data_IF_457817873322
#
_entry.id   IF_457817873322
#
_cell.length_a   1.000
_cell.length_b   1.000
_cell.length_c   1.000
_cell.angle_alpha   90.00
_cell.angle_beta   90.00
_cell.angle_gamma   90.00
#
_symmetry.space_group_name_H-M   'P 1'
#
loop_
_entity.id
_entity.type
_entity.pdbx_description
1 polymer ?
#
# COMPACT_ATOMS: atom_id res chain seq x y z
N UNK A 1 4.77 6.56 2.50
CA UNK A 1 3.35 6.77 1.81
C UNK A 1 2.78 6.15 2.58
N UNK A 2 1.97 6.59 3.83
CA UNK A 2 1.29 5.77 4.89
C UNK A 2 0.31 5.06 4.45
N UNK A 3 -0.10 4.76 2.68
CA UNK A 3 -1.10 3.94 2.44
C UNK A 3 -0.66 2.66 1.27
N UNK A 4 -1.53 1.91 1.43
CA UNK A 4 -1.82 0.62 0.96
C UNK A 4 -3.35 0.63 0.45
N UNK A 5 -2.86 -1.09 -0.14
CA UNK A 5 -4.40 -1.16 -0.72
C UNK A 5 -4.37 -2.57 -0.16
N UNK A 6 -6.07 -2.67 0.24
CA UNK A 6 -6.44 -3.32 0.63
C UNK A 6 -8.40 -3.80 0.13
N UNK A 7 -8.27 -5.51 -0.29
CA UNK A 7 -8.94 -5.74 -1.25
C UNK A 7 -10.48 -7.00 -0.37
N UNK A 8 -11.14 -6.62 0.08
CA UNK A 8 -11.91 -7.35 0.87
C UNK A 8 -12.25 -9.03 0.57
N UNK A 9 -12.23 -8.49 -0.78
CA UNK A 9 -12.67 -10.34 -1.41
C UNK A 9 -11.36 -11.02 -1.42
N UNK A 10 -10.06 -10.56 -0.54
CA UNK A 10 -8.97 -11.75 -0.86
C UNK A 10 -9.09 -12.39 0.76
N UNK A 11 -8.96 -13.62 1.02
CA UNK A 11 -9.25 -14.33 2.39
C UNK A 11 -7.73 -13.96 3.00
N UNK A 12 -8.25 -13.75 4.31
CA UNK A 12 -7.20 -13.19 5.40
C UNK A 12 -5.81 -13.49 5.35
N UNK A 13 -5.38 -15.10 5.14
CA UNK A 13 -4.37 -15.75 5.30
C UNK A 13 -3.09 -14.98 4.17
N UNK A 14 -2.14 -14.51 4.07
CA UNK A 14 -1.68 -13.95 2.69
C UNK A 14 -2.17 -12.48 2.06
N UNK A 15 -3.56 -12.53 2.31
CA UNK A 15 -4.33 -11.39 1.78
C UNK A 15 -3.72 -10.24 1.42
N UNK A 16 -3.06 -9.38 1.74
CA UNK A 16 -2.40 -8.24 2.11
C UNK A 16 -2.05 -7.84 0.69
N UNK A 17 -2.53 -6.40 0.09
CA UNK A 17 -1.47 -6.14 -1.56
C UNK A 17 -0.52 -5.95 -1.42
N UNK A 18 0.11 -6.00 -0.40
CA UNK A 18 1.36 -5.25 -0.21
C UNK A 18 2.15 -4.20 -1.18
N UNK A 19 0.82 -3.56 -1.84
CA UNK A 19 1.16 -2.53 -2.65
C UNK A 19 0.10 -1.37 -2.54
N UNK A 20 0.27 0.20 -2.86
CA UNK A 20 -0.66 1.06 -3.50
C UNK A 20 -0.99 0.64 -4.60
N UNK A 21 -2.40 0.03 -5.05
CA UNK A 21 -2.93 -0.14 -6.41
C UNK A 21 -3.39 1.43 -6.31
N UNK A 22 -3.03 1.79 -7.99
CA UNK A 22 -3.21 3.41 -8.29
C UNK A 22 -1.88 4.68 -8.20
N UNK A 23 -1.84 5.67 -8.20
CA UNK A 23 -0.88 6.24 -8.50
C UNK A 23 -0.99 7.76 -8.03
N UNK A 24 -0.05 8.36 -7.59
CA UNK A 24 -0.04 9.89 -7.02
C UNK A 24 -0.15 10.94 -8.29
N UNK A 25 -0.91 11.99 -8.78
CA UNK A 25 -0.85 12.55 -10.26
C UNK A 25 -1.40 13.76 -9.59
N UNK A 26 -0.96 14.62 -10.55
CA UNK A 26 -1.05 16.11 -10.41
C UNK A 26 -1.75 17.18 -11.28
N UNK A 27 -2.61 16.19 -12.09
CA UNK A 27 -3.08 16.41 -13.38
C UNK A 27 -4.56 17.33 -12.69
N UNK A 28 -4.94 16.48 -11.59
CA UNK A 28 -6.32 16.92 -11.19
C UNK A 28 -6.65 16.59 -9.63
N UNK A 29 -6.96 17.85 -8.36
CA UNK A 29 -6.86 17.37 -7.29
C UNK A 29 -7.90 18.66 -7.04
N UNK A 30 -8.66 18.11 -5.85
CA UNK A 30 -9.54 19.31 -4.73
C UNK A 30 -8.34 20.01 -3.61
N UNK A 31 -7.54 19.44 -2.93
CA UNK A 31 -6.87 19.69 -2.21
C UNK A 31 -5.48 19.36 -2.63
N UNK A 32 -4.50 21.02 -2.12
CA UNK A 32 -3.74 20.96 -2.66
C UNK A 32 -2.95 20.82 -4.24
N UNK A 33 -1.97 19.83 -4.62
CA UNK A 33 -1.95 19.73 -5.89
C UNK A 33 -1.76 18.08 -6.46
N UNK A 34 -2.47 17.08 -5.52
CA UNK A 34 -1.97 16.03 -5.88
C UNK A 34 -3.53 15.10 -5.62
N UNK A 35 -3.72 14.23 -6.16
CA UNK A 35 -4.69 13.44 -5.76
C UNK A 35 -4.07 11.98 -6.02
N UNK A 36 -4.76 10.89 -5.70
CA UNK A 36 -5.06 9.55 -5.76
C UNK A 36 -5.86 9.26 -6.61
N UNK A 37 -5.08 8.75 -8.05
CA UNK A 37 -5.75 7.97 -9.32
C UNK A 37 -6.08 6.79 -9.43
N UNK A 38 -6.93 5.62 -9.57
CA UNK A 38 -7.10 4.37 -9.24
C UNK A 38 -7.82 3.99 -10.91
N UNK A 39 -7.10 3.45 -11.19
CA UNK A 39 -7.32 3.23 -12.58
C UNK A 39 -7.46 1.03 -12.20
N UNK A 40 -8.67 0.70 -12.93
CA UNK A 40 -9.05 -0.69 -12.48
C UNK A 40 -9.48 -1.32 -13.59
N UNK A 41 -9.01 -2.34 -14.41
CA UNK A 41 -9.45 -3.01 -15.77
C UNK A 41 -9.62 -4.42 -14.99
N UNK A 42 -10.92 -4.97 -15.55
CA UNK A 42 -10.86 -6.77 -15.36
C UNK A 42 -9.95 -7.52 -15.91
N UNK A 43 -9.46 -6.80 -17.68
CA UNK A 43 -8.77 -7.32 -18.20
C UNK A 43 -7.15 -7.55 -17.60
N UNK A 44 -7.16 -6.55 -17.11
CA UNK A 44 -5.36 -6.46 -16.46
C UNK A 44 -5.37 -6.03 -15.04
N UNK A 45 -6.25 -6.69 -14.10
CA UNK A 45 -6.06 -6.90 -13.04
C UNK A 45 -5.38 -7.37 -12.04
N UNK A 46 -4.73 -7.27 -10.98
CA UNK A 46 -3.61 -7.77 -10.69
C UNK A 46 -4.51 -8.97 -10.05
N UNK A 47 -3.60 -10.14 -10.02
CA UNK A 47 -4.26 -11.68 -9.99
C UNK A 47 -3.77 -11.76 -8.58
N UNK A 48 -4.46 -12.16 -7.27
CA UNK A 48 -3.95 -12.84 -6.19
C UNK A 48 -4.00 -14.47 -6.10
N UNK A 49 -2.84 -15.18 -5.87
CA UNK A 49 -2.64 -16.19 -6.54
C UNK A 49 -2.17 -17.35 -4.28
N UNK A 50 -3.36 -18.13 -4.41
CA UNK A 50 -2.71 -19.08 -2.88
C UNK A 50 -2.69 -20.77 -3.37
N UNK A 51 -1.98 -21.16 -2.86
CA UNK A 51 -1.94 -22.30 -2.62
C UNK A 51 -1.57 -23.22 -1.72
N UNK A 52 -2.07 -22.66 -0.48
CA UNK A 52 -1.94 -23.55 0.67
C UNK A 52 -3.57 -24.54 0.58
N UNK A 53 -4.32 -24.10 0.83
CA UNK A 53 -5.90 -25.23 1.24
C UNK A 53 -6.79 -25.01 0.09
N UNK A 54 -6.66 -24.18 -0.10
CA UNK A 54 -7.64 -23.50 -1.23
C UNK A 54 -6.39 -23.12 -2.13
N UNK A 55 -6.47 -23.50 -3.54
CA UNK A 55 -6.49 -23.34 -5.10
C UNK A 55 -6.92 -22.02 -5.38
N UNK A 56 -6.38 -20.56 -5.00
CA UNK A 56 -7.01 -19.21 -5.69
C UNK A 56 -6.35 -18.88 -6.50
N UNK A 57 -7.26 -18.18 -7.31
CA UNK A 57 -6.12 -17.15 -8.57
C UNK A 57 -7.82 -16.02 -8.64
N UNK A 58 -7.66 -14.97 -7.91
CA UNK A 58 -8.39 -13.99 -7.26
C UNK A 58 -7.93 -12.84 -8.34
N UNK A 59 -8.75 -12.29 -9.42
CA UNK A 59 -8.61 -10.99 -10.08
C UNK A 59 -9.09 -10.18 -9.34
N UNK A 60 -8.02 -8.57 -8.40
CA UNK A 60 -8.23 -8.30 -7.51
C UNK A 60 -9.35 -6.72 -8.60
N UNK A 61 -10.50 -7.13 -8.42
CA UNK A 61 -12.06 -6.11 -8.66
C UNK A 61 -12.25 -5.23 -7.85
N UNK A 62 -11.96 -5.32 -6.86
CA UNK A 62 -12.57 -3.80 -5.42
C UNK A 62 -10.71 -3.61 -5.26
N UNK A 63 -10.20 -2.56 -5.30
CA UNK A 63 -8.84 -2.29 -4.81
C UNK A 63 -9.24 -0.93 -3.89
N UNK A 64 -9.21 -1.42 -2.61
CA UNK A 64 -9.61 -0.26 -1.72
C UNK A 64 -8.23 0.59 -1.21
N UNK A 65 -8.19 1.71 -1.52
CA UNK A 65 -6.92 2.58 -0.75
C UNK A 65 -6.70 2.44 0.65
N UNK A 66 -6.23 2.10 1.52
CA UNK A 66 -6.18 1.67 2.51
C UNK A 66 -5.02 2.80 3.34
N UNK A 67 -5.36 3.08 4.71
CA UNK A 67 -4.14 3.68 6.05
C UNK A 67 -3.28 2.59 6.27
N UNK A 68 -1.80 2.56 6.17
CA UNK A 68 -1.33 2.06 6.89
C UNK A 68 -1.59 2.02 8.37
N UNK A 69 -1.44 1.05 9.29
CA UNK A 69 -1.52 0.47 10.93
C UNK A 69 -2.66 1.25 11.20
N UNK A 70 -3.43 1.09 12.35
CA UNK A 70 -4.18 0.65 13.52
C UNK A 70 -4.61 2.18 14.17
N UNK A 71 -5.55 3.20 13.06
CA UNK A 71 -6.03 4.40 14.54
C UNK A 71 -6.80 4.14 15.58
N UNK A 72 -6.07 4.41 16.96
CA UNK A 72 -7.06 4.20 17.77
C UNK A 72 -8.81 5.39 17.83
N UNK A 73 -9.39 4.35 18.68
CA UNK A 73 -10.91 4.91 18.13
C UNK A 73 -11.87 4.93 19.68
N UNK A 74 -12.02 5.90 20.46
CA UNK A 74 -13.56 5.72 21.38
C UNK A 74 -14.72 4.52 21.24
N UNK A 75 -14.77 3.87 21.80
CA UNK A 75 -15.68 2.66 20.94
C UNK A 75 -17.37 3.01 22.30
N UNK A 76 -17.85 3.08 20.96
CA UNK A 76 -19.37 3.69 20.66
C UNK A 76 -20.08 5.07 20.59
N UNK A 77 -18.28 5.80 20.33
CA UNK A 77 -18.55 7.21 20.06
C UNK A 77 -18.52 7.45 18.58
N UNK A 78 -19.61 8.36 17.90
CA UNK A 78 -19.84 8.75 16.76
C UNK A 78 -18.54 9.49 15.90
N UNK A 79 -18.44 8.61 14.66
CA UNK A 79 -17.08 9.00 13.77
C UNK A 79 -17.94 9.10 12.54
N UNK A 80 -17.07 10.06 11.32
CA UNK A 80 -17.73 10.36 10.16
C UNK A 80 -16.35 10.30 9.27
N UNK A 81 -15.78 8.76 8.45
CA UNK A 81 -15.70 9.13 7.27
C UNK A 81 -15.87 9.88 5.92
N UNK A 82 -15.14 10.62 5.70
CA UNK A 82 -15.15 10.91 4.47
C UNK A 82 -13.84 11.50 3.31
N UNK A 83 -14.56 11.68 1.95
CA UNK A 83 -13.75 11.97 0.90
C UNK A 83 -13.94 13.04 -0.44
N UNK A 84 -13.07 13.31 -0.86
CA UNK A 84 -13.77 13.85 -2.33
C UNK A 84 -13.31 13.05 -3.12
N UNK A 85 -14.34 12.43 -3.73
CA UNK A 85 -14.25 11.85 -5.07
C UNK A 85 -14.83 12.08 -6.31
N UNK A 86 -14.35 11.55 -7.27
CA UNK A 86 -14.87 11.40 -8.77
C UNK A 86 -14.35 10.21 -9.41
N UNK A 87 -15.06 10.14 -10.89
CA UNK A 87 -15.01 9.20 -11.67
C UNK A 87 -15.13 9.58 -13.16
N UNK A 88 -14.30 8.47 -14.19
CA UNK A 88 -14.53 9.04 -15.32
C UNK A 88 -15.49 8.72 -15.84
N UNK A 89 -16.38 8.23 -15.15
CA UNK A 89 -17.88 7.88 -15.71
C UNK A 89 -18.90 8.23 -14.01
N UNK A 90 -19.74 8.03 -14.76
CA UNK A 90 -21.16 8.24 -13.91
C UNK A 90 -21.35 6.63 -13.11
N UNK A 91 -22.20 6.52 -12.18
CA UNK A 91 -22.35 5.40 -11.46
C UNK A 91 -21.53 4.61 -11.28
N UNK A 92 -19.54 4.98 -11.21
CA UNK A 92 -18.99 4.17 -10.58
C UNK A 92 -19.23 3.65 -8.92
N UNK A 93 -19.59 2.60 -8.68
CA UNK A 93 -20.14 2.35 -6.98
C UNK A 93 -18.38 2.14 -6.23
N UNK A 94 -18.35 3.13 -4.97
CA UNK A 94 -17.34 2.78 -4.33
C UNK A 94 -17.87 2.37 -3.08
N UNK A 95 -17.02 1.85 -2.37
CA UNK A 95 -16.95 1.41 -1.30
C UNK A 95 -15.77 2.95 0.03
N UNK A 96 -16.48 2.95 0.84
CA UNK A 96 -15.95 3.60 2.18
C UNK A 96 -16.30 2.72 3.19
N UNK A 97 -14.63 2.18 3.47
CA UNK A 97 -15.01 1.12 4.50
C UNK A 97 -13.87 1.40 5.80
N UNK A 98 -14.38 1.02 7.14
CA UNK A 98 -13.76 1.18 8.32
C UNK A 98 -14.03 -0.64 8.78
N UNK A 99 -12.56 -0.61 8.86
CA UNK A 99 -12.47 -2.05 9.35
C UNK A 99 -11.56 -2.02 10.59
N UNK A 100 -12.53 -2.97 11.77
CA UNK A 100 -12.20 -3.21 13.30
C UNK A 100 -10.99 -4.40 13.37
N UNK A 101 -9.95 -3.96 14.39
CA UNK A 101 -9.23 -5.02 14.65
C UNK A 101 -9.60 -6.56 14.49
N UNK A 102 -11.23 -6.74 15.14
CA UNK A 102 -11.83 -7.37 15.70
C UNK A 102 -12.50 -8.34 14.82
N UNK A 103 -11.95 -7.89 13.66
CA UNK A 103 -12.81 -8.34 11.99
C UNK A 103 -14.45 -7.97 12.00
N UNK A 104 -14.55 -6.61 12.89
CA UNK A 104 -16.27 -6.40 12.46
C UNK A 104 -15.67 -5.37 11.51
N UNK A 105 -16.80 -4.41 10.37
CA UNK A 105 -16.95 -3.89 9.62
C UNK A 105 -18.11 -3.33 9.78
N UNK A 106 -17.46 -1.36 9.43
CA UNK A 106 -18.81 -0.12 8.95
C UNK A 106 -18.36 -0.04 7.53
N UNK A 107 -19.50 -0.06 6.91
CA UNK A 107 -19.47 0.51 5.53
C UNK A 107 -20.53 1.38 4.85
N UNK A 108 -20.26 2.24 3.65
CA UNK A 108 -20.98 2.85 2.69
C UNK A 108 -20.31 2.28 1.53
N UNK A 109 -21.75 2.28 0.52
CA UNK A 109 -21.20 2.27 -0.37
C UNK A 109 -22.33 3.38 -1.55
N UNK A 110 -21.06 4.10 -1.98
CA UNK A 110 -21.61 5.80 -2.97
C UNK A 110 -21.52 5.18 -4.49
N UNK A 111 -22.51 6.30 -4.94
CA UNK A 111 -22.21 6.28 -6.35
C UNK A 111 -21.73 7.51 -6.84
N UNK A 112 -20.78 6.88 -7.77
CA UNK A 112 -20.09 8.67 -7.98
C UNK A 112 -20.18 9.58 -9.28
N UNK A 113 -20.34 10.32 -9.35
CA UNK A 113 -20.15 11.52 -10.63
C UNK A 113 -18.87 11.51 -10.92
N UNK A 114 -19.28 12.58 -12.25
CA UNK A 114 -17.90 12.69 -12.64
C UNK A 114 -17.30 13.79 -12.36
N UNK A 115 -18.37 15.00 -11.60
CA UNK A 115 -17.70 16.13 -11.05
C UNK A 115 -17.24 15.91 -9.39
N UNK A 116 -15.87 16.27 -8.97
CA UNK A 116 -15.58 15.81 -7.54
C UNK A 116 -16.57 16.12 -6.71
N UNK A 117 -16.94 15.63 -6.10
CA UNK A 117 -17.88 15.98 -4.79
C UNK A 117 -17.87 15.09 -3.52
N UNK A 118 -17.90 15.46 -2.18
CA UNK A 118 -17.63 15.03 -0.85
C UNK A 118 -18.95 14.40 -0.87
N UNK A 119 -18.03 12.76 -0.61
CA UNK A 119 -18.89 11.92 0.22
C UNK A 119 -18.66 11.61 1.53
N UNK A 120 -19.29 11.37 2.50
CA UNK A 120 -19.25 10.83 3.56
C UNK A 120 -20.07 9.93 4.18
N UNK A 121 -19.71 9.07 5.21
CA UNK A 121 -20.39 8.23 6.19
C UNK A 121 -20.24 8.57 7.32
N UNK A 122 -21.19 8.43 8.48
CA UNK A 122 -20.90 8.46 10.00
C UNK A 122 -21.56 7.29 10.28
N UNK A 123 -20.53 6.81 11.21
CA UNK A 123 -21.20 5.59 12.10
C UNK A 123 -20.18 5.85 13.74
N UNK A 124 -20.51 4.89 14.55
CA UNK A 124 -20.50 4.64 15.65
C UNK A 124 -19.46 3.64 15.79
N UNK A 125 -18.41 3.58 16.42
CA UNK A 125 -17.26 2.55 16.69
C UNK A 125 -17.34 1.46 17.41
N UNK A 126 -17.46 0.74 16.47
CA UNK A 126 -17.70 -0.75 17.07
C UNK A 126 -16.47 -1.37 18.03
N UNK A 127 -15.17 -0.81 17.70
CA UNK A 127 -13.57 -1.47 18.47
C UNK A 127 -12.83 -0.40 18.23
N UNK A 128 -11.99 -0.26 19.31
CA UNK A 128 -11.07 0.76 20.11
C UNK A 128 -9.78 0.82 18.96
N UNK A 129 -10.05 0.05 17.70
CA UNK A 129 -8.91 0.08 16.95
C UNK A 129 -9.20 0.06 15.43
N UNK A 130 -9.85 0.93 14.22
CA UNK A 130 -9.33 0.26 12.97
C UNK A 130 -8.74 1.10 12.10
N UNK A 131 -8.45 0.48 10.43
CA UNK A 131 -8.08 1.01 9.78
C UNK A 131 -9.22 1.79 8.25
N UNK A 132 -9.09 2.54 7.67
CA UNK A 132 -10.06 2.93 6.86
C UNK A 132 -9.01 2.67 5.38
N UNK A 133 -10.10 2.09 4.64
CA UNK A 133 -9.71 1.89 2.98
C UNK A 133 -11.10 2.51 2.61
N UNK A 134 -10.92 3.06 1.16
CA UNK A 134 -11.79 3.50 0.18
C UNK A 134 -11.50 3.70 -1.49
N UNK A 135 -12.74 2.87 -2.36
CA UNK A 135 -11.96 2.47 -3.81
C UNK A 135 -12.76 2.14 -4.45
N UNK A 136 -12.83 2.13 -5.87
CA UNK A 136 -13.83 1.29 -6.65
C UNK A 136 -14.51 0.03 -6.63
N UNK A 137 -15.59 -0.15 -6.47
CA UNK A 137 -15.78 -2.14 -6.78
C UNK A 137 -16.79 -2.33 -8.19
N UNK A 138 -15.98 -2.79 -8.72
CA UNK A 138 -16.04 -3.05 -10.11
C UNK A 138 -17.67 -4.31 -10.16
N UNK A 139 -17.35 -4.99 -9.26
CA UNK A 139 -18.34 -6.46 -9.35
C UNK A 139 -19.79 -5.34 -8.97
N UNK A 140 -19.80 -4.44 -8.43
CA UNK A 140 -21.20 -4.19 -7.89
C UNK A 140 -21.45 -2.76 -8.58
N UNK A 141 -20.63 -1.83 -9.51
CA UNK A 141 -20.97 -0.93 -10.77
C UNK A 141 -20.86 -1.85 -11.73
N UNK A 142 -21.20 -3.58 -12.12
CA UNK A 142 -21.44 -4.08 -13.39
C UNK A 142 -20.46 -3.61 -14.55
N UNK A 143 -19.26 -3.47 -14.33
CA UNK A 143 -18.57 -2.71 -15.36
C UNK A 143 -17.15 -3.41 -15.81
N UNK A 144 -16.77 -3.82 -16.39
CA UNK A 144 -15.14 -4.32 -16.68
C UNK A 144 -13.79 -3.31 -16.36
N UNK A 145 -14.31 -1.36 -16.51
CA UNK A 145 -13.13 -1.06 -15.85
C UNK A 145 -13.65 0.24 -15.45
N UNK A 146 -12.96 1.22 -14.63
CA UNK A 146 -13.62 2.24 -14.27
C UNK A 146 -11.75 3.29 -13.85
N UNK A 147 -12.11 4.43 -13.88
CA UNK A 147 -11.26 5.17 -13.20
C UNK A 147 -11.60 6.41 -12.08
N UNK A 148 -10.98 5.80 -10.43
CA UNK A 148 -11.54 6.49 -9.76
C UNK A 148 -10.13 7.90 -8.79
N UNK A 149 -10.93 9.29 -8.85
CA UNK A 149 -9.96 10.24 -7.97
C UNK A 149 -10.20 10.03 -6.58
N UNK A 150 -9.66 10.11 -5.81
CA UNK A 150 -9.88 10.51 -4.45
C UNK A 150 -8.84 11.29 -3.63
N UNK A 151 -9.21 12.75 -3.15
CA UNK A 151 -8.45 13.28 -2.83
C UNK A 151 -9.37 13.43 -1.42
N UNK A 152 -8.25 14.21 -0.19
CA UNK A 152 -8.79 14.58 1.49
C UNK A 152 -9.55 14.12 1.95
N UNK A 153 -9.03 12.92 2.29
CA UNK A 153 -9.40 11.54 3.20
C UNK A 153 -9.38 11.99 4.20
N UNK A 154 -10.58 11.90 4.92
CA UNK A 154 -10.65 12.61 6.62
C UNK A 154 -11.54 11.78 7.13
N UNK A 155 -11.27 11.12 8.34
CA UNK A 155 -11.62 10.00 9.53
C UNK A 155 -11.72 11.81 10.67
N UNK A 156 -12.29 11.36 11.25
CA UNK A 156 -12.57 12.44 12.61
C UNK A 156 -14.36 12.06 13.40
N UNK A 157 -13.94 12.69 14.44
CA UNK A 157 -14.91 12.19 15.45
C UNK A 157 -16.43 13.26 15.22
N UNK A 158 -17.69 12.65 15.58
CA UNK A 158 -18.70 13.63 14.92
C UNK A 158 -19.58 12.92 14.24
N UNK A 159 -20.54 13.44 14.26
CA UNK A 159 -21.69 13.19 12.97
C UNK A 159 -21.62 13.58 11.89
N UNK A 160 -21.16 14.86 11.48
CA UNK A 160 -20.74 15.55 9.98
C UNK A 160 -19.54 15.21 10.32
N UNK A 161 -19.41 15.37 8.57
CA UNK A 161 -18.08 16.01 8.53
C UNK A 161 -17.73 17.65 8.04
N UNK A 162 -16.47 17.71 8.85
CA UNK A 162 -16.19 19.39 8.88
C UNK A 162 -15.61 19.80 7.41
N UNK A 163 -14.78 20.84 6.87
CA UNK A 163 -13.88 20.84 6.27
C UNK A 163 -13.00 19.98 5.84
N UNK A 164 -12.25 19.51 5.18
CA UNK A 164 -11.01 18.93 5.52
C UNK A 164 -9.60 19.58 5.86
N UNK A 165 -8.84 19.32 6.77
CA UNK A 165 -7.94 19.70 7.24
C UNK A 165 -6.99 18.51 7.55
N UNK A 166 -5.94 18.83 7.57
CA UNK A 166 -4.52 18.00 7.93
C UNK A 166 -4.73 17.61 9.18
N UNK A 167 -4.09 16.72 9.87
CA UNK A 167 -3.88 16.01 11.53
C UNK A 167 -3.18 17.29 12.00
N UNK A 168 -1.81 17.47 11.20
CA UNK A 168 -1.21 19.05 11.65
C UNK A 168 -1.21 20.05 10.63
N UNK A 169 -0.83 21.34 11.18
CA UNK A 169 -1.06 22.49 10.13
C UNK A 169 0.29 21.92 9.25
N UNK A 170 1.47 21.64 9.29
CA UNK A 170 2.71 21.20 8.97
C UNK A 170 3.04 19.80 9.37
N UNK A 171 2.74 19.10 8.34
CA UNK A 171 3.05 17.48 8.07
C UNK A 171 4.32 17.14 6.88
N UNK A 172 5.12 16.47 7.40
CA UNK A 172 5.96 15.68 6.47
C UNK A 172 6.17 14.27 6.22
N UNK A 173 6.56 13.34 5.33
CA UNK A 173 6.60 12.17 5.26
C UNK A 173 7.72 11.58 4.22
N UNK A 174 8.24 10.57 4.86
CA UNK A 174 9.48 10.25 4.17
C UNK A 174 8.87 9.00 2.95
N UNK A 175 9.13 9.03 1.97
CA UNK A 175 8.95 7.80 0.82
C UNK A 175 9.93 7.87 -0.32
N UNK A 176 9.76 6.67 -1.09
CA UNK A 176 10.73 6.27 -2.03
C UNK A 176 9.82 5.79 -3.18
N UNK A 177 10.92 5.96 -4.18
CA UNK A 177 9.93 5.77 -5.24
C UNK A 177 10.42 3.46 -5.51
N UNK A 178 11.58 3.40 -5.19
CA UNK A 178 11.19 1.81 -4.91
C UNK A 178 10.88 0.95 -4.10
N UNK A 179 10.21 -0.38 -4.99
CA UNK A 179 9.20 -1.31 -4.37
C UNK A 179 9.68 -2.10 -3.20
N UNK A 180 9.22 -1.80 -2.01
CA UNK A 180 9.85 -2.35 -1.03
C UNK A 180 10.59 -1.36 -0.22
N UNK A 181 10.80 -0.38 -0.63
CA UNK A 181 12.12 0.37 -0.37
C UNK A 181 13.31 -0.08 -0.34
N UNK A 182 13.65 -1.57 -1.45
CA UNK A 182 14.89 -1.93 -1.86
C UNK A 182 15.24 -1.55 -2.76
N UNK A 183 16.57 -1.06 -2.37
CA UNK A 183 17.37 -0.49 -3.55
C UNK A 183 18.39 -1.56 -4.44
N UNK A 184 18.58 -1.85 -5.62
CA UNK A 184 19.53 -2.38 -6.59
C UNK A 184 20.89 -2.02 -6.90
N UNK A 185 20.73 -0.24 -6.68
CA UNK A 185 21.59 0.59 -7.28
C UNK A 185 22.17 1.60 -6.34
N UNK A 186 23.15 1.18 -5.77
CA UNK A 186 24.10 2.37 -5.08
C UNK A 186 24.30 3.83 -4.59
N UNK A 187 23.91 3.94 -6.70
CA UNK A 187 23.83 4.95 -7.14
C UNK A 187 22.89 5.97 -7.25
N UNK A 188 21.61 4.95 -7.39
CA UNK A 188 20.85 5.84 -7.40
C UNK A 188 19.84 5.70 -6.12
N UNK A 189 19.86 5.63 -4.83
CA UNK A 189 19.36 5.86 -3.68
C UNK A 189 18.32 6.91 -3.95
N UNK A 190 17.36 6.77 -4.04
CA UNK A 190 16.19 8.11 -4.27
C UNK A 190 15.28 7.86 -3.32
N UNK A 191 15.08 8.21 -2.04
CA UNK A 191 14.40 8.71 -1.48
C UNK A 191 13.99 10.33 -0.82
N UNK A 192 13.15 10.58 -0.80
CA UNK A 192 12.57 12.21 -0.64
C UNK A 192 11.89 12.47 1.03
N UNK A 193 11.84 13.07 1.54
CA UNK A 193 10.42 13.96 2.22
C UNK A 193 9.48 14.93 1.56
N UNK A 194 7.79 14.66 1.79
CA UNK A 194 7.40 15.51 0.89
C UNK A 194 6.84 16.17 2.23
N UNK A 195 6.69 17.31 2.18
CA UNK A 195 6.22 18.45 3.33
C UNK A 195 5.12 19.24 3.02
N UNK A 196 4.05 18.84 3.49
CA UNK A 196 3.50 19.92 3.51
C UNK A 196 2.69 21.31 4.27
N UNK A 197 2.47 22.00 3.79
CA UNK A 197 2.07 23.45 4.85
C UNK A 197 0.57 23.94 5.01
N UNK A 198 -0.28 23.57 5.78
CA UNK A 198 -1.34 23.91 5.37
C UNK A 198 -2.09 25.27 6.29
N UNK A 199 -0.86 26.24 6.73
CA UNK A 199 -1.01 27.28 7.63
C UNK A 199 -0.87 28.44 6.16
N UNK A 200 -1.67 29.64 6.38
CA UNK A 200 -1.75 31.02 5.75
C UNK A 200 -0.80 31.73 5.75
N UNK A 201 0.33 31.06 6.02
CA UNK A 201 2.05 31.82 6.71
C UNK A 201 2.99 31.15 6.02
N UNK A 202 3.92 31.59 5.47
CA UNK A 202 5.62 30.84 5.26
C UNK A 202 5.95 29.71 6.56
N UNK A 203 6.18 28.67 6.58
CA UNK A 203 6.60 27.98 7.56
C UNK A 203 8.18 27.63 7.62
N UNK A 204 8.89 27.36 8.64
CA UNK A 204 10.02 27.33 8.77
C UNK A 204 10.21 25.75 9.49
N UNK A 205 10.84 24.62 9.00
CA UNK A 205 11.00 22.92 9.31
C UNK A 205 12.28 23.48 9.83
N UNK A 206 12.54 21.89 10.94
CA UNK A 206 13.74 21.62 11.37
C UNK A 206 13.76 20.61 11.55
N UNK A 207 13.91 19.26 10.45
CA UNK A 207 13.88 18.29 10.47
C UNK A 207 15.64 17.64 10.62
N UNK A 208 15.20 16.81 11.63
CA UNK A 208 16.35 15.98 12.77
C UNK A 208 15.97 14.40 11.52
N UNK A 209 17.20 13.83 11.41
CA UNK A 209 17.68 12.56 10.81
C UNK A 209 18.32 11.64 11.43
N UNK A 210 17.73 10.23 11.57
CA UNK A 210 18.91 9.14 12.20
C UNK A 210 18.36 7.96 11.59
N UNK A 211 19.85 7.79 10.85
CA UNK A 211 19.92 6.15 9.99
C UNK A 211 20.61 5.09 11.14
N UNK A 212 19.70 4.05 11.46
CA UNK A 212 20.50 3.15 12.02
C UNK A 212 20.69 2.03 11.20
N UNK A 213 21.62 0.86 11.26
CA UNK A 213 21.91 -0.16 10.72
C UNK A 213 21.04 -1.11 11.16
N UNK A 214 21.19 -2.07 10.65
CA UNK A 214 20.42 -3.89 11.37
C UNK A 214 20.49 -3.90 12.95
N UNK A 215 21.68 -3.88 13.23
CA UNK A 215 22.28 -3.53 14.61
C UNK A 215 21.48 -2.72 15.43
N UNK A 216 21.33 -2.00 14.84
CA UNK A 216 20.78 -0.89 15.27
C UNK A 216 21.41 0.66 15.96
N UNK A 217 23.23 0.31 15.11
CA UNK A 217 23.76 0.71 15.62
C UNK A 217 23.92 2.69 14.83
N UNK A 218 23.96 3.50 15.02
CA UNK A 218 23.83 4.93 14.19
C UNK A 218 24.98 5.10 13.48
N UNK A 219 24.25 4.98 12.50
CA UNK A 219 25.60 4.82 10.81
C UNK A 219 25.29 6.91 10.56
N UNK A 220 24.43 7.28 10.81
CA UNK A 220 24.14 8.56 10.34
C UNK A 220 23.38 9.67 11.30
N UNK A 221 23.71 10.52 11.65
CA UNK A 221 22.88 11.71 12.08
C UNK A 221 22.87 12.62 11.52
N UNK A 222 21.65 13.79 11.21
CA UNK A 222 21.93 14.60 10.36
C UNK A 222 20.76 15.57 11.32
N UNK A 223 20.83 17.34 10.83
CA UNK A 223 19.76 18.12 11.03
C UNK A 223 19.30 18.49 10.08
N UNK A 224 18.67 19.53 9.08
CA UNK A 224 18.38 20.23 8.16
C UNK A 224 17.33 20.94 8.57
N UNK A 225 17.32 22.57 7.95
CA UNK A 225 16.57 23.43 8.15
C UNK A 225 15.67 23.54 6.38
N UNK A 226 14.27 23.76 6.64
CA UNK A 226 13.42 23.60 5.33
C UNK A 226 12.37 24.79 5.14
N UNK A 227 12.52 26.41 4.54
CA UNK A 227 11.15 26.56 4.06
C UNK A 227 10.06 26.15 3.33
N UNK A 228 8.86 25.88 3.81
CA UNK A 228 7.76 25.87 3.18
C UNK A 228 6.91 26.64 3.21
N UNK A 229 6.65 27.11 1.98
CA UNK A 229 5.93 28.53 1.32
C UNK A 229 4.26 27.85 1.61
N UNK A 230 3.24 28.92 2.01
CA UNK A 230 2.19 28.87 2.26
C UNK A 230 0.78 27.68 1.64
N UNK A 231 0.34 27.07 1.99
CA UNK A 231 -0.35 26.23 1.53
C UNK A 231 0.15 25.36 0.39
N UNK A 232 0.95 25.16 0.46
CA UNK A 232 1.90 24.36 -0.61
C UNK A 232 2.64 22.74 0.09
N UNK A 233 2.79 22.18 -1.01
CA UNK A 233 3.90 21.18 -0.76
C UNK A 233 5.28 21.56 -1.33
N UNK A 234 6.41 20.98 -0.35
CA UNK A 234 7.99 21.11 -1.13
C UNK A 234 8.19 19.61 -0.95
N UNK A 235 8.77 19.61 -2.05
CA UNK A 235 9.54 17.71 -2.16
C UNK A 235 11.00 18.33 -1.55
N UNK A 236 11.67 17.38 -0.83
CA UNK A 236 13.03 17.59 -0.19
C UNK A 236 14.06 16.30 -0.67
N UNK A 237 15.11 16.63 -1.15
CA UNK A 237 15.99 15.56 -1.44
C UNK A 237 17.17 16.02 0.00
N UNK A 238 17.01 15.09 0.68
CA UNK A 238 18.20 15.74 2.04
C UNK A 238 19.69 14.68 1.58
N UNK A 239 20.38 15.71 1.48
CA UNK A 239 21.89 15.05 0.51
C UNK A 239 22.40 14.07 1.43
N UNK A 240 23.14 13.20 0.89
CA UNK A 240 23.82 12.20 1.30
C UNK A 240 23.46 11.49 2.60
N UNK A 241 22.09 11.37 3.12
CA UNK A 241 21.76 10.48 4.28
C UNK A 241 21.64 9.09 3.99
N UNK A 242 22.07 8.46 3.28
CA UNK A 242 21.77 6.79 3.28
C UNK A 242 23.81 6.32 2.48
N UNK A 243 24.10 5.19 3.61
CA UNK A 243 25.01 4.73 3.81
C UNK A 243 25.56 4.27 2.51
N UNK A 244 26.66 4.73 1.43
CA UNK A 244 26.96 4.57 -0.12
C UNK A 244 27.31 2.65 0.50
N UNK A 245 26.73 1.90 1.44
CA UNK A 245 27.52 0.27 1.16
C UNK A 245 25.81 -0.40 1.46
N UNK A 246 25.65 -1.31 0.96
CA UNK A 246 24.98 -2.82 1.17
C UNK A 246 24.87 -2.81 2.34
N UNK A 247 23.58 -2.99 2.81
CA UNK A 247 22.91 -3.27 4.11
C UNK A 247 21.25 -3.23 4.04
N UNK A 248 20.69 -3.35 5.42
CA UNK A 248 19.55 -2.35 6.00
C UNK A 248 19.67 -1.31 6.75
N UNK A 249 18.69 -0.53 6.00
CA UNK A 249 18.86 0.33 7.43
C UNK A 249 17.33 1.27 8.01
N UNK A 250 17.28 1.45 8.92
CA UNK A 250 16.10 2.05 9.39
C UNK A 250 16.70 3.83 9.19
N UNK A 251 15.62 4.31 8.54
CA UNK A 251 15.69 6.06 8.52
C UNK A 251 14.66 6.44 9.27
N UNK A 252 15.06 6.82 10.47
CA UNK A 252 13.94 8.33 11.39
C UNK A 252 13.91 9.55 11.16
N UNK A 253 13.21 9.61 10.57
CA UNK A 253 12.79 11.36 10.71
C UNK A 253 12.36 12.15 11.72
N UNK A 254 12.40 13.12 12.41
CA UNK A 254 11.40 14.03 13.45
C UNK A 254 11.65 15.27 13.45
N UNK A 255 10.97 16.20 13.93
CA UNK A 255 11.01 17.87 13.51
C UNK A 255 9.90 18.38 14.47
N UNK A 256 10.16 19.84 14.46
CA UNK A 256 9.02 20.37 15.08
C UNK A 256 9.88 22.31 13.59
N UNK A 257 8.78 22.73 14.09
CA UNK A 257 8.41 24.15 13.26
C UNK A 257 9.09 24.92 14.17
N UNK A 258 9.76 26.26 13.69
CA UNK A 258 10.27 27.35 14.25
C UNK A 258 9.38 27.70 15.26
N UNK A 259 8.26 27.51 15.29
CA UNK A 259 7.20 27.73 16.56
C UNK A 259 6.96 26.71 17.38
N UNK A 260 7.55 25.88 17.43
CA UNK A 260 7.87 24.82 18.21
C UNK A 260 6.97 23.49 18.05
N UNK A 261 5.76 23.72 16.87
CA UNK A 261 5.15 22.29 16.88
C UNK A 261 5.92 21.46 16.34
N UNK A 262 5.36 20.04 16.69
CA UNK A 262 5.90 18.66 16.42
C UNK A 262 5.46 18.70 15.19
N UNK A 263 6.79 17.81 14.49
CA UNK A 263 6.43 16.85 13.30
C UNK A 263 6.18 15.78 13.29
N UNK A 264 5.24 14.91 13.42
CA UNK A 264 4.68 13.81 13.96
C UNK A 264 6.42 12.75 13.21
N UNK A 265 6.88 12.05 14.27
CA UNK A 265 8.16 11.20 13.34
C UNK A 265 7.52 10.09 12.51
N UNK A 266 8.36 9.99 11.70
CA UNK A 266 8.58 9.02 10.69
C UNK A 266 9.67 7.75 10.53
N UNK A 267 9.24 6.41 10.18
CA UNK A 267 9.99 5.86 10.00
C UNK A 267 10.22 5.41 8.90
N UNK A 268 11.21 5.16 7.99
CA UNK A 268 11.04 3.98 6.47
C UNK A 268 12.12 3.33 6.32
N UNK A 269 12.24 2.21 6.59
CA UNK A 269 13.05 0.84 6.44
C UNK A 269 13.20 0.61 5.55
N UNK A 270 14.38 0.45 5.23
CA UNK A 270 15.51 0.47 3.36
C UNK A 270 16.81 -0.60 3.14
N UNK A 271 16.10 -1.42 2.66
CA UNK A 271 17.06 -2.03 2.01
C UNK A 271 18.01 -2.15 1.22
N UNK A 272 19.48 -2.05 0.93
CA UNK A 272 20.57 -1.84 -0.17
C UNK A 272 21.04 -2.76 -0.39
N UNK A 273 20.37 -3.33 -1.42
CA UNK A 273 21.24 -4.72 -1.91
C UNK A 273 22.02 -5.36 -3.41
N UNK A 274 23.08 -6.15 -3.39
CA UNK A 274 23.42 -6.35 -4.84
C UNK A 274 22.23 -7.49 -4.86
N UNK A 275 21.69 -7.25 -6.75
CA UNK A 275 20.60 -8.16 -7.17
C UNK A 275 21.20 -9.50 -7.23
N UNK A 276 20.68 -10.94 -7.11
CA UNK A 276 21.24 -12.23 -6.81
C UNK A 276 21.13 -11.78 -8.79
N UNK A 277 22.12 -12.32 -9.29
CA UNK A 277 22.13 -12.47 -11.07
C UNK A 277 22.41 -14.09 -11.56
N UNK A 278 22.51 -14.82 -10.94
CA UNK A 278 22.67 -16.29 -11.20
C UNK A 278 21.12 -17.00 -11.62
N UNK A 279 21.49 -18.11 -12.49
CA UNK A 279 20.27 -18.56 -12.84
C UNK A 279 19.27 -19.65 -11.32
N UNK A 280 20.22 -20.02 -10.25
CA UNK A 280 20.13 -20.90 -9.79
C UNK A 280 20.36 -20.46 -8.09
N UNK A 281 19.94 -21.12 -7.53
CA UNK A 281 20.25 -20.70 -5.78
C UNK A 281 19.95 -21.96 -4.35
N UNK A 282 20.90 -21.83 -3.48
CA UNK A 282 20.53 -22.90 -2.39
C UNK A 282 19.38 -22.28 -1.42
N UNK A 283 18.76 -21.35 -1.85
CA UNK A 283 17.54 -20.54 -0.89
C UNK A 283 16.06 -20.97 -1.63
N UNK A 284 15.53 -21.40 -1.12
CA UNK A 284 13.77 -21.50 -1.33
C UNK A 284 13.12 -21.33 0.08
N UNK A 285 11.66 -21.02 -0.71
CA UNK A 285 10.42 -20.97 0.49
C UNK A 285 9.33 -21.33 0.29
N UNK A 286 9.21 -22.18 1.40
CA UNK A 286 7.26 -22.30 1.12
C UNK A 286 6.68 -21.41 0.57
N UNK A 287 5.97 -21.74 -0.65
CA UNK A 287 4.91 -20.99 -1.18
C UNK A 287 5.59 -20.24 -1.78
N UNK A 288 4.78 -20.20 -3.35
CA UNK A 288 5.00 -18.47 -3.83
C UNK A 288 4.65 -17.37 -3.36
N UNK A 289 4.83 -16.71 -3.42
CA UNK A 289 4.33 -15.45 -2.83
C UNK A 289 3.34 -14.99 -3.65
N UNK A 290 1.97 -14.60 -3.44
CA UNK A 290 0.45 -14.30 -3.87
C UNK A 290 0.81 -13.58 -5.11
N UNK A 291 2.08 -12.16 -4.88
CA UNK A 291 1.64 -11.49 -5.82
C UNK A 291 3.13 -11.61 -6.93
N UNK A 292 3.51 -10.98 -8.28
CA UNK A 292 4.30 -11.21 -8.93
C UNK A 292 5.62 -10.31 -8.32
N UNK A 293 4.63 -9.01 -8.58
CA UNK A 293 6.06 -8.22 -7.56
C UNK A 293 6.88 -8.65 -6.58
N UNK A 294 6.03 -9.35 -5.65
CA UNK A 294 6.76 -10.07 -4.79
C UNK A 294 8.29 -11.15 -4.89
N UNK A 295 7.48 -11.99 -5.83
CA UNK A 295 8.61 -13.35 -6.61
C UNK A 295 9.58 -12.10 -7.49
N UNK A 296 9.63 -11.27 -7.96
CA UNK A 296 10.66 -10.50 -8.19
C UNK A 296 11.57 -10.07 -7.61
N UNK A 297 10.82 -9.09 -6.23
CA UNK A 297 11.74 -8.58 -5.20
C UNK A 297 12.27 -9.72 -4.38
N UNK A 298 11.63 -11.11 -4.02
CA UNK A 298 12.46 -12.18 -3.44
C UNK A 298 13.48 -12.74 -4.58
N UNK A 299 13.21 -12.73 -6.04
CA UNK A 299 14.33 -12.95 -6.79
C UNK A 299 15.44 -12.07 -6.74
N UNK A 300 15.57 -10.90 -6.32
CA UNK A 300 16.38 -9.87 -6.68
C UNK A 300 17.23 -10.14 -5.30
N UNK A 301 16.66 -10.60 -4.05
CA UNK A 301 17.87 -11.59 -3.28
C UNK A 301 17.94 -12.34 -2.75
N UNK A 302 18.00 -13.50 -4.16
CA UNK A 302 18.41 -14.67 -3.79
C UNK A 302 17.33 -15.99 -4.00
N UNK A 303 16.25 -15.81 -3.36
CA UNK A 303 15.13 -16.64 -3.55
C UNK A 303 15.10 -16.74 -4.57
N UNK A 304 15.01 -18.31 -5.40
CA UNK A 304 14.35 -19.13 -6.51
C UNK A 304 13.99 -20.05 -6.62
N UNK A 305 13.90 -20.74 -5.40
CA UNK A 305 13.07 -21.96 -5.38
C UNK A 305 11.88 -21.65 -4.45
N UNK A 306 10.99 -22.04 -5.11
CA UNK A 306 9.50 -22.02 -4.18
C UNK A 306 8.79 -23.82 -4.30
N UNK A 307 8.39 -24.54 -2.62
CA UNK A 307 8.22 -25.45 -2.60
C UNK A 307 6.35 -24.90 -2.77
N UNK A 308 5.66 -25.93 -4.22
CA UNK A 308 4.35 -25.83 -4.46
C UNK A 308 3.38 -26.87 -3.72
N UNK A 309 2.61 -26.42 -3.26
CA UNK A 309 1.47 -27.38 -3.08
C UNK A 309 0.28 -27.17 -3.70
N UNK A 310 0.40 -27.00 -4.81
CA UNK A 310 -0.79 -26.75 -6.29
C UNK A 310 -1.34 -28.50 -7.16
N UNK A 311 -0.41 -28.89 -6.54
CA UNK A 311 -1.19 -30.55 -7.04
C UNK A 311 -1.27 -31.43 -6.41
N UNK A 312 -2.60 -31.41 -5.83
CA UNK A 312 -3.85 -31.71 -4.74
C UNK A 312 -4.41 -32.54 -5.82
N UNK A 313 -4.53 -33.65 -4.98
CA UNK A 313 -5.27 -34.97 -5.68
C UNK A 313 -6.55 -34.94 -6.34
N UNK A 314 -7.68 -34.02 -5.13
CA UNK A 314 -8.94 -33.92 -5.41
C UNK A 314 -8.96 -32.56 -6.70
N UNK A 315 -7.80 -32.21 -6.75
CA UNK A 315 -8.30 -30.78 -7.84
C UNK A 315 -7.52 -31.39 -9.04
N UNK A 316 -6.46 -32.40 -9.29
CA UNK A 316 -5.65 -32.83 -10.48
C UNK A 316 -6.50 -34.21 -11.16
N UNK A 317 -7.21 -34.64 -9.90
CA UNK A 317 -7.47 -36.37 -10.44
C UNK A 317 -9.52 -36.22 -9.96
N UNK A 318 -10.83 -35.38 -9.81
CA UNK A 318 -11.36 -35.00 -9.48
C UNK A 318 -12.52 -36.17 -9.54
N UNK A 319 -12.16 -36.74 -10.87
CA UNK A 319 -12.87 -38.17 -10.58
C UNK A 319 -11.51 -39.49 -11.58
N UNK A 320 -11.84 -40.27 -11.09
CA UNK A 320 -10.42 -41.47 -11.37
C UNK A 320 -10.16 -41.71 -12.88
N UNK A 321 -9.23 -40.98 -13.34
CA UNK A 321 -8.57 -41.18 -14.65
C UNK A 321 -8.93 -39.94 -15.76
N UNK A 322 -9.86 -39.02 -15.09
CA UNK A 322 -9.54 -37.56 -15.61
C UNK A 322 -9.32 -36.73 -14.58
N UNK A 323 -8.14 -36.06 -15.43
CA UNK A 323 -6.83 -35.26 -14.73
C UNK A 323 -7.45 -33.47 -15.43
N UNK A 324 -7.30 -32.79 -14.22
CA UNK A 324 -7.36 -31.44 -15.02
C UNK A 324 -6.41 -30.74 -13.91
N UNK A 325 -5.48 -29.84 -14.91
CA UNK A 325 -4.75 -28.95 -14.61
C UNK A 325 -4.75 -27.49 -14.44
N UNK A 326 -5.99 -26.89 -14.45
CA UNK A 326 -6.43 -25.95 -14.95
C UNK A 326 -6.12 -24.90 -13.40
N UNK A 327 -6.40 -25.36 -12.27
CA UNK A 327 -6.12 -24.65 -11.02
C UNK A 327 -4.62 -24.47 -11.10
N UNK A 328 -4.05 -25.71 -11.38
CA UNK A 328 -2.33 -26.11 -10.59
C UNK A 328 -1.56 -25.12 -12.05
N UNK A 329 -1.83 -25.54 -13.01
CA UNK A 329 -0.78 -24.91 -13.76
C UNK A 329 -0.55 -23.43 -13.64
N UNK A 330 -1.82 -22.44 -13.53
CA UNK A 330 -1.52 -20.76 -12.78
C UNK A 330 -0.52 -20.61 -12.15
N UNK A 331 -0.66 -21.21 -11.04
CA UNK A 331 -0.15 -21.66 -10.02
C UNK A 331 1.62 -21.73 -9.54
N UNK A 332 2.05 -22.78 -10.70
CA UNK A 332 3.93 -22.66 -11.35
C UNK A 332 4.01 -22.03 -12.40
N UNK A 333 2.65 -21.85 -13.36
CA UNK A 333 3.43 -21.06 -14.67
C UNK A 333 3.74 -19.34 -14.50
N UNK A 334 3.15 -18.98 -12.64
CA UNK A 334 3.74 -17.59 -12.67
C UNK A 334 5.32 -17.46 -12.35
N UNK A 335 5.65 -18.46 -11.53
CA UNK A 335 6.78 -19.05 -10.76
C UNK A 335 7.93 -19.24 -12.16
N UNK A 336 7.55 -19.99 -13.02
CA UNK A 336 8.20 -20.17 -14.11
C UNK A 336 8.42 -19.56 -14.85
N UNK A 337 7.40 -18.15 -15.45
CA UNK A 337 7.65 -17.18 -16.15
C UNK A 337 8.59 -16.37 -15.28
N UNK A 338 8.77 -16.13 -14.25
CA UNK A 338 10.03 -14.88 -13.77
C UNK A 338 11.51 -15.84 -14.01
N UNK A 339 11.74 -17.02 -14.63
CA UNK A 339 12.68 -17.89 -14.23
C UNK A 339 13.07 -18.13 -13.17
N UNK A 340 12.32 -18.59 -12.04
CA UNK A 340 12.46 -18.84 -11.13
C UNK A 340 12.05 -20.58 -10.89
N UNK A 341 12.22 -21.25 -10.10
CA UNK A 341 12.31 -22.69 -9.97
C UNK A 341 11.10 -23.38 -8.90
N UNK A 342 10.54 -24.29 -8.88
CA UNK A 342 9.58 -25.19 -8.04
C UNK A 342 9.67 -26.23 -7.87
N UNK A 343 9.19 -26.72 -6.46
CA UNK A 343 9.69 -28.22 -6.13
C UNK A 343 7.99 -28.10 -5.92
N UNK A 344 7.81 -29.22 -6.41
CA UNK A 344 6.65 -29.86 -7.06
C UNK A 344 7.06 -30.18 -5.48
N UNK A 345 5.25 -31.12 -4.86
CA UNK A 345 4.83 -31.71 -4.13
C UNK A 345 3.42 -32.42 -4.90
N UNK A 346 4.29 -33.66 -5.38
CA UNK A 346 3.32 -34.51 -6.15
C UNK A 346 3.05 -36.06 -5.61
N UNK A 347 2.20 -36.55 -5.09
CA UNK A 347 0.74 -35.64 -5.05
C UNK A 347 1.06 -34.88 -3.74
N UNK A 348 0.38 -33.59 -3.57
CA UNK A 348 -0.33 -33.31 -2.41
C UNK A 348 -1.58 -33.59 -1.83
N UNK A 349 -1.47 -34.47 -1.07
CA UNK A 349 -2.68 -35.42 -0.23
C UNK A 349 -3.97 -34.49 0.21
#
# INVERSE_FOLDING_TARGET
VGWSSYSPEIPSWGGNVAQLIGEVTTEDAVHGRASLRIRIDTATAPVFFFDYFDLHQIPIKVPLTANIGWMPLERGKPYTLSAYMRADKPDVQVIMLVRYADANSSQRIVKLTTNWQRYSFAFKAMGSYAHIAIGPDLKRSKMDSATVWLDAIQLEAGEVATHYRPRRTVEAFCISDAAGNIFTNLKKVNWKVVAYNDSESVQTIHLQFRVTDFDDKVVLQRSQTYTLPQRSQRIISPNRLLPTKLGFFRIRMQGKTTRGDAIDAQELRTAIIRPYMHRDSLFGMNHAYPWEHLLRLAKRAGVLWWRDWSVKWQFVEPQRGQFDFTHTDPQVNRVLKLNMHVLMLFPFP
#
